data_IF_412239851817
#
_entry.id   IF_412239851817
#
_cell.length_a   1.000
_cell.length_b   1.000
_cell.length_c   1.000
_cell.angle_alpha   90.00
_cell.angle_beta   90.00
_cell.angle_gamma   90.00
#
_symmetry.space_group_name_H-M   'P 1'
#
loop_
_entity.id
_entity.type
_entity.pdbx_description
1 polymer ?
#
# COMPACT_ATOMS: atom_id res chain seq x y z
N UNK A 1 -35.64 9.65 45.88
CA UNK A 1 -33.98 10.04 45.22
C UNK A 1 -33.43 8.25 45.63
N UNK A 2 -33.78 7.58 44.61
CA UNK A 2 -33.12 6.09 43.74
C UNK A 2 -32.78 5.48 42.80
N UNK A 3 -33.04 6.43 41.49
CA UNK A 3 -33.27 5.49 40.32
C UNK A 3 -32.36 6.29 39.42
N UNK A 4 -31.49 7.20 39.93
CA UNK A 4 -30.75 7.53 39.11
C UNK A 4 -29.29 7.60 39.24
N UNK A 5 -28.68 6.27 39.82
CA UNK A 5 -27.68 5.96 40.12
C UNK A 5 -27.42 4.52 39.04
N UNK A 6 -28.31 4.22 38.91
CA UNK A 6 -28.14 3.09 37.53
C UNK A 6 -27.83 3.26 36.42
N UNK A 7 -27.88 4.32 35.95
CA UNK A 7 -28.31 5.09 34.53
C UNK A 7 -26.74 5.05 34.35
N UNK A 8 -26.06 5.89 34.66
CA UNK A 8 -24.60 6.17 34.41
C UNK A 8 -23.41 5.45 34.79
N UNK A 9 -23.57 3.71 35.49
CA UNK A 9 -22.90 2.88 35.69
C UNK A 9 -22.58 1.78 33.65
N UNK A 10 -23.46 1.62 33.19
CA UNK A 10 -23.98 1.70 31.66
C UNK A 10 -23.08 2.21 30.48
N UNK A 11 -22.90 3.44 30.96
CA UNK A 11 -22.08 4.24 29.95
C UNK A 11 -20.27 4.14 29.67
N UNK A 12 -19.83 3.43 30.85
CA UNK A 12 -18.62 2.82 31.26
C UNK A 12 -18.09 1.98 30.47
N UNK A 13 -18.54 1.45 29.16
CA UNK A 13 -18.32 0.49 28.23
C UNK A 13 -17.44 1.02 27.00
N UNK A 14 -16.32 1.46 27.85
CA UNK A 14 -15.14 2.12 26.85
C UNK A 14 -14.76 1.66 25.65
N UNK A 15 -15.07 1.62 24.81
CA UNK A 15 -14.95 1.28 23.18
C UNK A 15 -13.51 1.42 23.12
N UNK A 16 -12.68 0.41 23.88
CA UNK A 16 -10.94 -0.04 23.92
C UNK A 16 -11.68 -0.75 22.19
N UNK A 17 -10.69 0.76 21.35
CA UNK A 17 -10.60 0.40 20.13
C UNK A 17 -9.27 -0.32 20.37
N UNK A 18 -9.15 -1.86 20.31
CA UNK A 18 -7.73 -2.30 19.97
C UNK A 18 -7.67 -2.71 18.91
N UNK A 19 -6.86 -1.53 18.34
CA UNK A 19 -6.65 -1.45 16.81
C UNK A 19 -6.12 -3.14 16.29
N UNK A 20 -6.71 -3.86 15.67
CA UNK A 20 -6.40 -5.06 14.99
C UNK A 20 -5.40 -5.75 15.19
N UNK A 21 -4.85 -6.90 15.29
CA UNK A 21 -3.56 -6.96 15.39
C UNK A 21 -3.06 -7.42 13.98
N UNK A 22 -2.35 -6.91 13.06
CA UNK A 22 -1.97 -8.00 11.77
C UNK A 22 -0.25 -8.47 11.71
N UNK A 23 -0.06 -9.56 11.25
CA UNK A 23 0.92 -9.97 11.10
C UNK A 23 1.28 -10.87 9.87
N UNK A 24 2.07 -10.68 9.34
CA UNK A 24 2.45 -11.59 8.10
C UNK A 24 3.84 -12.94 8.80
N UNK A 25 3.99 -13.81 8.57
CA UNK A 25 4.88 -14.54 8.75
C UNK A 25 4.37 -16.12 7.86
N UNK A 26 5.45 -17.24 6.95
CA UNK A 26 5.62 -17.76 6.16
C UNK A 26 4.05 -17.65 4.84
N UNK A 27 4.43 -16.50 4.03
CA UNK A 27 3.25 -15.87 3.21
C UNK A 27 2.00 -15.56 3.97
N UNK A 28 1.82 -15.77 4.70
CA UNK A 28 0.74 -16.05 5.25
C UNK A 28 0.03 -14.09 6.24
N UNK A 29 -0.60 -13.52 5.75
CA UNK A 29 -1.42 -12.21 6.74
C UNK A 29 -1.81 -12.93 7.57
N UNK A 30 -2.07 -12.38 8.42
CA UNK A 30 -3.38 -12.88 9.57
C UNK A 30 -3.85 -11.31 10.41
N UNK A 31 -5.14 -11.38 10.50
CA UNK A 31 -5.47 -10.28 11.28
C UNK A 31 -6.56 -10.89 12.38
N UNK A 32 -5.87 -10.29 13.85
CA UNK A 32 -5.99 -10.98 14.87
C UNK A 32 -6.48 -12.52 14.92
N UNK A 33 -5.48 -13.24 14.37
CA UNK A 33 -4.97 -14.24 14.36
C UNK A 33 -5.99 -15.16 13.39
N UNK A 34 -6.55 -14.66 12.34
CA UNK A 34 -7.90 -15.47 11.23
C UNK A 34 -6.72 -15.07 10.37
N UNK A 35 -6.61 -16.14 8.89
CA UNK A 35 -6.30 -15.86 7.67
C UNK A 35 -6.89 -14.75 7.34
N UNK A 36 -5.83 -13.65 6.44
CA UNK A 36 -6.53 -12.55 6.32
C UNK A 36 -6.24 -12.88 4.47
N UNK A 37 -5.03 -13.12 3.70
CA UNK A 37 -4.59 -13.42 2.75
C UNK A 37 -3.50 -13.83 2.80
N UNK A 38 -2.52 -14.53 1.37
CA UNK A 38 -1.40 -14.71 1.57
C UNK A 38 -0.69 -13.54 0.84
N UNK A 39 0.73 -13.44 0.89
CA UNK A 39 1.79 -12.94 0.18
C UNK A 39 3.01 -13.94 -0.32
N UNK A 40 3.11 -13.74 -1.50
CA UNK A 40 4.32 -14.63 -1.49
C UNK A 40 5.14 -13.31 -2.77
N UNK A 41 6.44 -13.92 -2.63
CA UNK A 41 7.69 -12.94 -3.36
C UNK A 41 8.40 -13.71 -4.44
N UNK A 42 8.85 -13.03 -5.82
CA UNK A 42 9.10 -14.06 -6.83
C UNK A 42 10.32 -14.11 -6.70
N UNK A 43 10.90 -13.35 -5.39
CA UNK A 43 12.43 -13.50 -5.38
C UNK A 43 13.37 -11.86 -5.99
N UNK A 44 12.51 -11.05 -6.46
CA UNK A 44 13.13 -10.13 -7.46
C UNK A 44 12.54 -8.96 -7.17
N UNK A 45 11.70 -8.56 -6.58
CA UNK A 45 10.41 -7.43 -6.96
C UNK A 45 8.98 -7.58 -7.09
N UNK A 46 8.70 -8.40 -7.22
CA UNK A 46 7.30 -8.78 -7.67
C UNK A 46 6.84 -9.62 -6.10
N UNK A 47 5.39 -9.32 -5.70
CA UNK A 47 4.74 -9.48 -4.51
C UNK A 47 3.45 -10.02 -5.14
N UNK A 48 3.01 -11.39 -4.80
CA UNK A 48 1.93 -11.74 -5.40
C UNK A 48 0.67 -12.15 -3.83
N UNK A 49 -0.08 -11.39 -3.98
CA UNK A 49 -1.27 -11.48 -3.04
C UNK A 49 -2.44 -12.44 -3.70
N UNK A 50 -2.87 -13.28 -2.30
CA UNK A 50 -3.89 -14.28 -3.16
C UNK A 50 -4.83 -14.42 -2.01
N UNK A 51 -6.50 -14.72 -2.62
CA UNK A 51 -7.06 -15.00 -1.03
C UNK A 51 -6.67 -16.53 0.00
N UNK A 52 -7.15 -16.11 1.12
CA UNK A 52 -7.06 -17.95 1.96
C UNK A 52 -7.46 -18.90 1.44
N UNK A 53 -8.05 -18.78 -0.30
CA UNK A 53 -8.24 -19.98 -1.32
C UNK A 53 -7.26 -19.94 -2.28
N UNK A 54 -6.07 -19.63 -2.14
CA UNK A 54 -5.07 -19.63 -3.07
C UNK A 54 -5.78 -18.75 -4.69
N UNK A 55 -6.53 -17.71 -4.69
CA UNK A 55 -7.17 -17.26 -5.89
C UNK A 55 -6.19 -15.82 -6.26
N UNK A 56 -5.36 -15.59 -6.95
CA UNK A 56 -4.68 -14.71 -7.53
C UNK A 56 -5.87 -13.93 -7.07
N UNK A 57 -5.42 -12.39 -6.28
CA UNK A 57 -6.65 -11.10 -6.39
C UNK A 57 -5.56 -10.17 -6.91
N UNK A 58 -4.37 -10.06 -7.02
CA UNK A 58 -3.72 -8.69 -7.03
C UNK A 58 -1.95 -9.03 -6.91
N UNK A 59 -1.42 -8.48 -7.74
CA UNK A 59 -0.02 -7.91 -7.68
C UNK A 59 0.59 -6.88 -7.22
N UNK A 60 1.82 -6.57 -6.38
CA UNK A 60 2.34 -5.23 -6.05
C UNK A 60 3.97 -5.55 -6.77
N UNK A 61 4.33 -4.42 -7.52
CA UNK A 61 5.64 -4.74 -8.13
C UNK A 61 6.67 -3.36 -7.17
N UNK A 62 7.54 -3.56 -6.75
CA UNK A 62 8.79 -2.89 -6.40
C UNK A 62 9.40 -2.43 -7.41
N UNK A 63 9.03 -1.06 -7.35
CA UNK A 63 9.96 -0.50 -9.10
C UNK A 63 11.06 0.41 -8.49
N UNK A 64 12.04 0.94 -9.35
CA UNK A 64 12.96 2.09 -9.20
C UNK A 64 12.76 3.28 -9.91
N UNK A 65 13.54 3.81 -9.61
CA UNK A 65 14.07 5.26 -10.76
C UNK A 65 15.13 6.32 -10.05
N UNK A 66 15.64 6.71 -10.87
CA UNK A 66 16.55 8.06 -10.33
C UNK A 66 15.76 9.35 -10.42
N UNK A 67 15.59 10.40 -9.33
CA UNK A 67 15.15 11.31 -9.30
C UNK A 67 16.24 12.59 -8.84
N UNK A 68 16.39 13.27 -9.89
CA UNK A 68 17.38 14.48 -9.55
C UNK A 68 17.24 15.35 -8.14
N UNK A 69 15.58 15.34 -8.35
CA UNK A 69 15.06 16.11 -6.98
C UNK A 69 15.18 15.10 -5.62
N UNK A 70 15.21 13.74 -5.92
CA UNK A 70 15.41 13.68 -4.36
C UNK A 70 17.24 12.88 -3.99
N UNK A 71 18.09 13.72 -4.87
CA UNK A 71 19.67 13.96 -4.66
C UNK A 71 19.44 14.44 -3.35
N UNK A 72 21.00 14.19 -2.37
CA UNK A 72 21.02 14.66 -1.50
C UNK A 72 22.63 14.09 -0.89
N UNK A 73 22.98 14.62 0.50
CA UNK A 73 24.55 14.20 0.56
C UNK A 73 24.54 12.72 0.77
N UNK A 74 23.50 11.95 1.30
CA UNK A 74 23.03 10.48 1.45
C UNK A 74 22.72 9.47 0.08
N UNK A 75 22.22 10.34 -0.96
CA UNK A 75 21.37 10.10 -2.23
C UNK A 75 21.78 10.91 -3.48
N UNK A 76 23.50 10.14 -3.42
CA UNK A 76 23.65 11.26 -4.52
C UNK A 76 23.17 10.86 -5.99
N UNK A 77 22.64 9.74 -6.44
CA UNK A 77 22.03 9.60 -7.58
C UNK A 77 20.76 9.58 -7.25
N UNK A 78 20.09 10.10 -6.64
CA UNK A 78 18.90 10.22 -6.66
C UNK A 78 17.75 9.46 -6.33
N UNK A 79 18.46 7.88 -5.77
CA UNK A 79 17.61 6.88 -6.03
C UNK A 79 16.15 6.94 -5.16
N UNK A 80 15.08 6.49 -6.04
CA UNK A 80 13.61 6.33 -5.37
C UNK A 80 12.94 4.94 -6.30
N UNK A 81 11.96 4.45 -5.08
CA UNK A 81 11.59 3.33 -5.58
C UNK A 81 9.80 3.90 -4.55
N UNK A 82 9.09 2.76 -5.49
CA UNK A 82 7.46 2.92 -5.32
C UNK A 82 7.04 1.87 -5.38
N UNK A 83 5.75 1.11 -5.09
CA UNK A 83 5.25 0.43 -5.36
C UNK A 83 4.17 0.58 -6.40
N UNK A 84 3.63 -0.77 -7.03
CA UNK A 84 3.29 -0.36 -7.82
C UNK A 84 1.78 -1.53 -7.90
N UNK A 85 0.81 -0.74 -7.60
CA UNK A 85 -0.36 -2.27 -7.08
C UNK A 85 -1.09 -2.48 -8.86
N UNK A 86 -1.38 -3.58 -9.34
CA UNK A 86 -1.81 -3.90 -10.57
C UNK A 86 -3.05 -4.76 -9.41
N UNK A 87 -4.15 -4.65 -9.62
CA UNK A 87 -5.52 -5.38 -10.01
C UNK A 87 -6.26 -5.61 -11.32
N UNK A 88 -6.03 -6.62 -11.77
CA UNK A 88 -6.37 -7.38 -13.04
C UNK A 88 -7.31 -7.25 -13.52
N UNK A 89 -8.27 -7.39 -12.57
CA UNK A 89 -10.01 -7.58 -12.51
C UNK A 89 -10.46 -6.38 -12.98
N UNK A 90 -9.92 -5.08 -12.52
CA UNK A 90 -10.62 -3.94 -13.32
C UNK A 90 -9.38 -3.11 -13.72
N UNK A 91 -8.61 -3.74 -14.33
CA UNK A 91 -7.16 -3.21 -15.19
C UNK A 91 -6.49 -1.67 -14.36
N UNK A 92 -7.20 -2.09 -12.82
CA UNK A 92 -6.17 -0.79 -12.01
C UNK A 92 -4.80 -0.69 -11.93
N UNK A 93 -4.35 0.64 -11.75
CA UNK A 93 -2.82 0.84 -11.35
C UNK A 93 -3.05 1.92 -10.03
N UNK A 94 -2.10 1.50 -9.05
CA UNK A 94 -2.16 2.40 -7.95
C UNK A 94 -0.63 2.63 -7.46
N UNK A 95 0.07 3.63 -7.54
CA UNK A 95 1.17 3.96 -6.81
C UNK A 95 1.59 4.29 -5.59
N UNK A 96 2.46 3.70 -4.60
CA UNK A 96 2.67 4.35 -2.88
C UNK A 96 3.74 4.22 -2.86
N UNK A 97 4.72 5.76 -2.19
CA UNK A 97 5.78 5.56 -1.80
C UNK A 97 6.52 4.28 -1.22
N UNK A 98 7.70 3.67 -1.60
CA UNK A 98 7.98 2.93 -0.96
C UNK A 98 8.32 3.00 0.70
N UNK A 99 7.56 2.14 1.65
CA UNK A 99 8.21 2.41 3.17
C UNK A 99 9.57 2.57 3.92
N UNK A 100 9.65 3.42 4.07
CA UNK A 100 11.28 2.99 5.16
C UNK A 100 12.00 1.76 5.05
N UNK A 101 13.39 1.59 4.81
CA UNK A 101 14.21 0.06 4.42
C UNK A 101 14.49 -1.15 5.07
N UNK A 102 13.13 -1.51 5.57
CA UNK A 102 13.74 -2.88 6.35
C UNK A 102 12.97 -3.62 5.43
N UNK A 103 13.90 -4.66 4.66
CA UNK A 103 13.13 -5.98 3.49
C UNK A 103 12.83 -6.79 4.19
N UNK A 104 12.96 -7.36 5.80
CA UNK A 104 12.56 -8.01 6.77
C UNK A 104 10.93 -7.71 6.72
N UNK A 105 11.18 -6.79 7.43
CA UNK A 105 9.71 -6.00 7.80
C UNK A 105 8.33 -5.77 6.56
N UNK A 106 8.89 -5.94 5.37
CA UNK A 106 8.05 -5.47 3.83
C UNK A 106 6.87 -6.37 4.05
N UNK A 107 6.61 -7.74 3.80
CA UNK A 107 5.64 -8.47 3.79
C UNK A 107 4.84 -7.72 4.90
N UNK A 108 5.57 -7.62 6.51
CA UNK A 108 3.65 -6.76 7.36
C UNK A 108 3.74 -5.69 6.89
N UNK A 109 4.82 -4.46 6.27
CA UNK A 109 4.41 -3.10 5.96
C UNK A 109 3.08 -3.60 5.11
N UNK A 110 3.86 -4.40 4.26
CA UNK A 110 2.47 -4.23 2.62
C UNK A 110 1.11 -5.19 3.35
N UNK A 111 1.46 -5.86 4.48
CA UNK A 111 0.22 -6.16 4.79
C UNK A 111 -1.06 -5.21 5.86
N UNK A 112 -0.09 -4.27 6.11
CA UNK A 112 -0.72 -3.28 7.46
C UNK A 112 -1.44 -2.28 6.21
N UNK A 113 -0.58 -2.01 4.76
CA UNK A 113 -1.24 -0.97 3.95
C UNK A 113 -2.35 -1.64 3.31
N UNK A 114 -1.73 -3.20 3.00
CA UNK A 114 -3.17 -3.97 1.99
C UNK A 114 -4.54 -3.83 2.88
N UNK A 115 -4.44 -4.22 4.47
CA UNK A 115 -5.81 -4.39 5.61
C UNK A 115 -5.88 -2.59 5.73
N UNK A 116 -5.25 -1.81 6.00
CA UNK A 116 -5.76 -0.15 6.15
C UNK A 116 -6.76 0.29 4.96
N UNK A 117 -6.27 0.04 4.02
CA UNK A 117 -6.83 0.46 2.68
C UNK A 117 -8.30 -0.20 2.28
N UNK A 118 -8.07 -1.47 3.36
CA UNK A 118 -9.91 -2.36 3.38
C UNK A 118 -9.98 -2.55 1.88
N UNK A 119 -8.59 -3.12 1.17
CA UNK A 119 -8.43 -3.77 0.24
C UNK A 119 -9.29 -5.32 -0.31
N UNK A 120 -9.12 -5.63 0.60
CA UNK A 120 -10.27 -7.13 0.72
C UNK A 120 -11.43 -6.98 1.90
N UNK A 121 -12.51 -7.68 1.37
CA UNK A 121 -13.32 -8.21 2.04
C UNK A 121 -14.57 -9.52 2.20
N UNK A 122 -14.68 -10.40 2.78
CA UNK A 122 -14.77 -11.35 3.00
C UNK A 122 -13.67 -12.46 2.23
N UNK A 123 -12.44 -12.26 2.25
CA UNK A 123 -11.58 -13.11 1.55
C UNK A 123 -11.30 -12.53 -0.26
N UNK A 124 -12.26 -11.47 -0.78
CA UNK A 124 -12.26 -11.08 -2.28
C UNK A 124 -11.81 -9.80 -2.26
N UNK A 125 -11.70 -9.28 -3.39
CA UNK A 125 -11.25 -8.01 -3.68
C UNK A 125 -12.39 -7.00 -3.16
N UNK A 126 -12.68 -5.88 -2.60
CA UNK A 126 -13.71 -4.95 -2.70
C UNK A 126 -13.69 -3.88 -3.50
N UNK A 127 -14.04 -3.66 -4.38
CA UNK A 127 -14.29 -3.10 -5.76
C UNK A 127 -13.92 -1.42 -5.35
N UNK A 128 -15.01 -1.13 -4.42
CA UNK A 128 -15.51 0.48 -3.78
C UNK A 128 -13.61 0.97 -3.19
N UNK A 129 -13.01 -0.15 -2.36
CA UNK A 129 -11.71 0.23 -1.61
C UNK A 129 -10.78 0.15 -2.62
N UNK A 130 -10.86 -0.59 -3.87
CA UNK A 130 -9.86 -0.43 -4.78
C UNK A 130 -10.00 0.99 -5.56
N UNK A 131 -11.34 1.38 -5.70
CA UNK A 131 -11.77 2.82 -6.40
C UNK A 131 -11.27 4.17 -5.35
N UNK A 132 -11.30 4.09 -4.38
CA UNK A 132 -10.78 4.97 -3.34
C UNK A 132 -8.95 4.70 -3.05
N UNK A 133 -8.61 3.32 -3.11
CA UNK A 133 -7.27 3.63 -2.73
C UNK A 133 -6.66 4.29 -3.78
N UNK A 134 -6.71 3.78 -5.42
CA UNK A 134 -6.94 4.92 -6.43
C UNK A 134 -6.92 5.99 -6.63
N UNK A 135 -8.08 6.44 -5.71
CA UNK A 135 -8.47 8.13 -6.30
C UNK A 135 -7.51 8.84 -5.30
N UNK A 136 -7.02 8.20 -4.14
CA UNK A 136 -5.77 8.83 -3.37
C UNK A 136 -4.44 8.83 -3.06
N UNK A 137 -4.26 7.90 -4.43
CA UNK A 137 -2.45 7.42 -4.09
C UNK A 137 -2.06 8.24 -5.76
N UNK A 138 -2.77 7.48 -7.41
CA UNK A 138 -3.00 7.24 -8.59
C UNK A 138 -1.82 7.01 -8.99
N UNK A 139 -1.13 7.78 -9.93
CA UNK A 139 0.17 7.09 -10.32
C UNK A 139 1.26 8.40 -10.67
N UNK A 140 1.22 8.82 -9.08
CA UNK A 140 2.58 9.67 -9.19
C UNK A 140 3.68 9.44 -9.68
N UNK A 141 4.42 8.33 -9.63
CA UNK A 141 5.55 7.77 -9.65
C UNK A 141 6.00 7.48 -11.10
N UNK A 142 5.39 6.61 -11.75
CA UNK A 142 5.47 6.37 -13.18
C UNK A 142 5.40 7.07 -13.84
N UNK A 143 4.58 8.23 -13.67
CA UNK A 143 4.10 9.88 -14.66
C UNK A 143 5.48 10.64 -14.50
N UNK A 144 5.84 10.52 -13.58
CA UNK A 144 7.29 11.22 -12.64
C UNK A 144 8.65 10.67 -13.65
N UNK A 145 8.78 9.36 -13.29
CA UNK A 145 9.69 8.95 -14.16
C UNK A 145 9.89 9.06 -15.50
N UNK A 146 8.50 8.80 -16.16
CA UNK A 146 8.26 9.17 -17.98
C UNK A 146 8.75 10.91 -18.12
N UNK A 147 8.50 11.30 -16.93
CA UNK A 147 8.88 12.95 -17.83
C UNK A 147 10.34 13.28 -17.54
N UNK A 148 10.90 12.04 -16.40
CA UNK A 148 12.59 12.50 -16.46
C UNK A 148 12.88 11.46 -17.79
N UNK A 149 12.41 10.81 -18.44
CA UNK A 149 12.67 10.04 -19.37
C UNK A 149 12.78 10.56 -20.73
N UNK A 150 11.29 11.50 -20.58
CA UNK A 150 11.42 12.69 -22.05
C UNK A 150 12.93 13.15 -22.34
N UNK A 151 13.04 13.83 -23.48
CA UNK A 151 14.36 14.40 -23.79
C UNK A 151 13.32 16.00 -23.11
N UNK A 152 13.88 16.63 -22.30
CA UNK A 152 13.67 18.26 -22.20
C UNK A 152 14.03 19.20 -23.62
N UNK A 153 12.70 19.24 -23.93
CA UNK A 153 12.19 20.02 -24.89
C UNK A 153 12.46 21.94 -24.57
N UNK A 154 13.63 22.17 -24.60
CA UNK A 154 13.75 23.27 -24.16
C UNK A 154 13.12 24.69 -25.41
N UNK A 155 12.25 25.30 -25.30
CA UNK A 155 11.64 26.15 -26.17
C UNK A 155 13.07 26.53 -26.31
N UNK A 156 12.98 26.84 -27.93
CA UNK A 156 13.89 27.58 -28.62
C UNK A 156 13.13 28.86 -28.92
N UNK A 157 13.54 29.67 -28.01
CA UNK A 157 13.19 30.83 -27.88
C UNK A 157 14.35 31.64 -27.94
N UNK A 158 13.94 32.05 -29.35
CA UNK A 158 14.78 33.64 -30.10
C UNK A 158 15.91 33.79 -29.44
N UNK A 159 16.85 33.52 -30.40
CA UNK A 159 17.92 34.72 -30.47
C UNK A 159 17.72 36.21 -30.93
N UNK A 160 18.20 37.01 -29.49
CA UNK A 160 18.55 37.86 -29.72
C UNK A 160 20.18 38.41 -28.87
#
# INVERSE_FOLDING_TARGET
MKNLLLTLVMAALSLTSFGQKIAAKKNLITVDKQPYASIEYDGVDTYYVSSPQNERLFVVKWLYFNDPAAASATNAGGATSYLQFIFPGSHTLVETATPAPSFTAFPLILARQIYTARLLKNGALDSQAVADFASINGLLYSARRQALDRPIVVPVGSGY
#
